data_IF_668492910439
#
_entry.id   IF_668492910439
#
_cell.length_a   1.000
_cell.length_b   1.000
_cell.length_c   1.000
_cell.angle_alpha   90.00
_cell.angle_beta   90.00
_cell.angle_gamma   90.00
#
_symmetry.space_group_name_H-M   'P 1'
#
loop_
_entity.id
_entity.type
_entity.pdbx_description
1 polymer ?
2 non-polymer ?
3 non-polymer ?
4 water ?
#
# COMPACT_ATOMS: atom_id res chain seq x y z
N UNK A 1 2.15 7.38 24.25
CA UNK A 1 2.04 6.66 22.96
C UNK A 1 0.57 6.59 22.55
N UNK A 2 -0.17 7.71 22.58
CA UNK A 2 -1.57 7.79 22.06
C UNK A 2 -1.51 7.50 20.55
N UNK A 3 -2.64 7.09 19.98
CA UNK A 3 -2.84 6.87 18.51
C UNK A 3 -3.72 7.99 17.95
N UNK A 4 -3.56 8.33 16.67
CA UNK A 4 -4.46 9.25 15.92
C UNK A 4 -5.18 8.40 14.87
N UNK A 5 -6.50 8.40 14.93
CA UNK A 5 -7.35 7.56 14.06
C UNK A 5 -8.05 8.42 13.00
N UNK A 6 -7.75 8.13 11.73
CA UNK A 6 -8.37 8.80 10.57
C UNK A 6 -9.16 7.75 9.81
N UNK A 7 -10.21 8.13 9.07
CA UNK A 7 -10.87 7.22 8.14
C UNK A 7 -9.90 6.80 7.03
N UNK A 8 -10.08 5.61 6.46
CA UNK A 8 -9.13 5.08 5.43
C UNK A 8 -9.26 5.91 4.15
N UNK A 9 -10.47 6.32 3.77
CA UNK A 9 -10.71 7.03 2.49
C UNK A 9 -11.96 7.89 2.53
N UNK A 10 -12.00 8.88 1.65
CA UNK A 10 -13.16 9.81 1.45
C UNK A 10 -13.16 10.15 -0.05
N UNK A 11 -14.28 10.52 -0.64
CA UNK A 11 -14.37 10.93 -2.06
C UNK A 11 -15.53 11.89 -2.27
N UNK A 12 -15.41 12.74 -3.28
CA UNK A 12 -16.47 13.67 -3.70
C UNK A 12 -16.18 14.10 -5.13
N UNK A 13 -17.17 14.69 -5.78
CA UNK A 13 -17.05 15.26 -7.15
C UNK A 13 -16.40 16.64 -7.08
N UNK A 14 -15.85 17.14 -8.19
CA UNK A 14 -15.31 18.51 -8.21
C UNK A 14 -16.33 19.56 -7.73
N UNK A 15 -15.86 20.58 -6.99
CA UNK A 15 -16.70 21.71 -6.53
C UNK A 15 -17.33 21.48 -5.17
N UNK A 16 -17.35 20.24 -4.69
CA UNK A 16 -17.97 19.87 -3.38
C UNK A 16 -17.01 20.14 -2.21
N UNK A 17 -17.50 19.93 -0.99
CA UNK A 17 -16.74 20.08 0.27
C UNK A 17 -16.54 18.70 0.88
N UNK A 18 -15.36 18.41 1.41
CA UNK A 18 -15.10 17.15 2.14
C UNK A 18 -14.44 17.48 3.48
N UNK A 19 -14.71 16.68 4.49
CA UNK A 19 -14.07 16.82 5.83
C UNK A 19 -13.40 15.49 6.17
N UNK A 20 -12.16 15.57 6.65
CA UNK A 20 -11.38 14.42 7.15
C UNK A 20 -11.14 14.64 8.66
N UNK A 21 -11.47 13.64 9.48
CA UNK A 21 -11.34 13.67 10.96
C UNK A 21 -10.08 12.94 11.38
N UNK A 22 -9.60 13.29 12.56
CA UNK A 22 -8.39 12.76 13.19
C UNK A 22 -8.61 12.71 14.70
N UNK A 23 -8.94 11.53 15.24
CA UNK A 23 -9.32 11.34 16.66
C UNK A 23 -8.14 10.82 17.46
N UNK A 24 -7.83 11.50 18.58
CA UNK A 24 -6.74 11.20 19.52
C UNK A 24 -7.23 10.16 20.57
N UNK A 25 -6.55 9.03 20.73
CA UNK A 25 -7.11 7.85 21.47
C UNK A 25 -7.09 8.10 22.99
N UNK A 26 -6.16 8.91 23.47
CA UNK A 26 -5.93 9.19 24.91
C UNK A 26 -5.23 10.55 25.08
N UNK A 27 -5.61 11.29 26.12
CA UNK A 27 -5.14 12.66 26.35
C UNK A 27 -6.06 13.63 25.65
N UNK A 28 -5.75 14.93 25.73
CA UNK A 28 -6.58 16.03 25.22
C UNK A 28 -5.95 16.53 23.91
N UNK A 29 -6.74 16.54 22.83
CA UNK A 29 -6.35 17.02 21.46
C UNK A 29 -5.74 18.43 21.60
N UNK A 30 -6.29 19.23 22.52
CA UNK A 30 -5.88 20.56 23.01
C UNK A 30 -4.41 20.65 23.45
N UNK A 31 -3.90 19.59 24.03
CA UNK A 31 -2.60 19.58 24.76
C UNK A 31 -1.45 19.81 23.80
N UNK A 32 -1.62 19.53 22.50
CA UNK A 32 -0.47 19.56 21.53
C UNK A 32 -0.98 19.95 20.13
N UNK A 33 -0.15 20.65 19.35
CA UNK A 33 -0.51 21.12 17.98
C UNK A 33 -0.68 19.93 17.02
N UNK A 34 -1.64 20.11 16.14
CA UNK A 34 -1.97 19.14 15.05
C UNK A 34 -1.55 19.75 13.72
N UNK A 35 -0.81 18.97 12.94
CA UNK A 35 -0.40 19.29 11.57
C UNK A 35 -1.14 18.40 10.58
N UNK A 36 -1.36 18.91 9.37
CA UNK A 36 -1.89 18.11 8.24
C UNK A 36 -0.92 18.16 7.06
N UNK A 37 -0.61 16.99 6.53
CA UNK A 37 0.30 16.84 5.36
C UNK A 37 -0.49 16.23 4.19
N UNK A 38 -0.27 16.76 2.98
CA UNK A 38 -0.85 16.29 1.71
C UNK A 38 0.26 15.57 0.92
N UNK A 39 0.01 14.36 0.42
CA UNK A 39 0.93 13.74 -0.56
C UNK A 39 0.12 13.30 -1.79
N UNK A 40 0.21 14.07 -2.85
CA UNK A 40 -0.39 13.72 -4.18
C UNK A 40 0.28 12.46 -4.72
N UNK A 41 -0.41 11.67 -5.58
CA UNK A 41 0.19 10.46 -6.12
C UNK A 41 1.48 10.79 -6.86
N UNK A 42 2.58 10.10 -6.52
CA UNK A 42 3.89 10.24 -7.17
C UNK A 42 4.59 11.53 -6.83
N UNK A 43 4.17 12.21 -5.76
CA UNK A 43 4.76 13.49 -5.36
C UNK A 43 5.31 13.43 -3.92
N UNK A 44 6.05 14.47 -3.56
CA UNK A 44 6.54 14.69 -2.17
C UNK A 44 5.40 15.23 -1.32
N UNK A 45 5.43 15.01 0.01
CA UNK A 45 4.50 15.64 0.92
C UNK A 45 4.71 17.16 1.03
N UNK A 46 3.62 17.87 1.33
CA UNK A 46 3.63 19.32 1.68
C UNK A 46 2.72 19.54 2.88
N UNK A 47 3.00 20.54 3.68
CA UNK A 47 2.17 20.88 4.84
C UNK A 47 1.04 21.75 4.31
N UNK A 48 -0.21 21.40 4.62
CA UNK A 48 -1.37 22.28 4.31
C UNK A 48 -1.84 23.01 5.56
N UNK A 49 -1.66 22.45 6.75
CA UNK A 49 -2.03 23.09 8.06
C UNK A 49 -0.97 22.78 9.11
N UNK A 50 -0.59 23.78 9.94
CA UNK A 50 0.26 23.56 11.14
C UNK A 50 -0.43 24.28 12.31
N UNK A 51 -0.09 23.92 13.54
CA UNK A 51 -0.67 24.58 14.73
C UNK A 51 -2.20 24.65 14.58
N UNK A 52 -2.83 23.53 14.21
CA UNK A 52 -4.30 23.28 14.24
C UNK A 52 -5.00 23.98 13.07
N UNK A 53 -4.66 25.23 12.77
CA UNK A 53 -5.43 26.02 11.79
C UNK A 53 -4.61 26.99 10.96
N UNK A 54 -3.26 26.99 11.01
CA UNK A 54 -2.42 27.94 10.24
C UNK A 54 -2.12 27.38 8.86
N UNK A 55 -2.30 28.19 7.84
CA UNK A 55 -1.95 27.82 6.45
C UNK A 55 -0.59 28.41 6.12
N UNK A 56 0.36 27.58 5.61
CA UNK A 56 1.58 28.10 4.98
C UNK A 56 1.24 28.98 3.78
N UNK A 57 2.12 29.90 3.45
CA UNK A 57 1.89 30.73 2.22
C UNK A 57 1.85 29.79 1.02
N UNK A 58 0.99 30.12 0.07
CA UNK A 58 0.82 29.28 -1.13
C UNK A 58 -0.27 28.24 -0.93
N UNK A 59 -0.70 27.97 0.31
CA UNK A 59 -1.86 27.07 0.54
C UNK A 59 -3.14 27.90 0.46
N UNK A 60 -4.04 27.61 -0.50
CA UNK A 60 -5.29 28.35 -0.63
C UNK A 60 -6.25 28.26 0.56
N UNK A 61 -7.08 29.28 0.71
CA UNK A 61 -7.99 29.33 1.87
C UNK A 61 -9.16 28.35 1.73
N UNK A 62 -9.24 27.56 0.65
CA UNK A 62 -10.20 26.42 0.53
C UNK A 62 -9.87 25.35 1.58
N UNK A 63 -8.63 25.36 2.08
CA UNK A 63 -8.16 24.42 3.11
C UNK A 63 -8.35 25.05 4.48
N UNK A 64 -9.04 24.35 5.38
CA UNK A 64 -9.25 24.85 6.76
C UNK A 64 -9.03 23.74 7.79
N UNK A 65 -8.23 24.04 8.81
CA UNK A 65 -8.06 23.16 9.97
C UNK A 65 -8.91 23.60 11.16
N UNK A 66 -9.37 22.65 11.98
CA UNK A 66 -10.13 22.97 13.22
C UNK A 66 -9.89 21.89 14.28
N UNK A 67 -10.21 22.20 15.53
CA UNK A 67 -10.13 21.27 16.67
C UNK A 67 -11.54 21.20 17.29
N UNK A 68 -11.99 20.01 17.71
CA UNK A 68 -13.20 19.84 18.56
C UNK A 68 -12.81 19.16 19.86
N UNK A 69 -12.74 19.93 20.95
CA UNK A 69 -12.30 19.42 22.28
C UNK A 69 -13.24 18.30 22.74
N UNK A 70 -14.55 18.42 22.51
CA UNK A 70 -15.55 17.43 23.03
C UNK A 70 -15.36 16.02 22.41
N UNK A 71 -15.05 15.94 21.11
CA UNK A 71 -14.79 14.64 20.42
C UNK A 71 -13.30 14.28 20.47
N UNK A 72 -12.47 15.14 21.07
CA UNK A 72 -10.98 14.97 21.14
C UNK A 72 -10.46 14.75 19.70
N UNK A 73 -10.93 15.54 18.75
CA UNK A 73 -10.58 15.34 17.32
C UNK A 73 -10.13 16.66 16.67
N UNK A 74 -9.33 16.52 15.64
CA UNK A 74 -8.95 17.57 14.69
C UNK A 74 -9.64 17.24 13.35
N UNK A 75 -9.95 18.25 12.54
CA UNK A 75 -10.52 18.06 11.19
C UNK A 75 -9.84 18.97 10.17
N UNK A 76 -9.72 18.45 8.96
CA UNK A 76 -9.31 19.21 7.77
C UNK A 76 -10.52 19.28 6.83
N UNK A 77 -10.95 20.50 6.48
CA UNK A 77 -12.09 20.71 5.57
C UNK A 77 -11.57 21.37 4.30
N UNK A 78 -11.90 20.77 3.16
CA UNK A 78 -11.49 21.26 1.83
C UNK A 78 -12.75 21.64 1.06
N UNK A 79 -12.91 22.92 0.72
CA UNK A 79 -14.08 23.42 -0.04
C UNK A 79 -13.68 23.60 -1.50
N UNK A 80 -14.66 23.71 -2.41
CA UNK A 80 -14.40 23.94 -3.84
C UNK A 80 -13.44 22.91 -4.44
N UNK A 81 -13.64 21.63 -4.14
CA UNK A 81 -12.69 20.54 -4.53
C UNK A 81 -12.22 20.69 -5.99
N UNK A 82 -10.93 20.55 -6.18
CA UNK A 82 -10.26 20.53 -7.49
C UNK A 82 -9.59 19.16 -7.67
N UNK A 83 -9.38 18.72 -8.91
CA UNK A 83 -8.71 17.43 -9.22
C UNK A 83 -7.31 17.40 -8.59
N UNK A 84 -6.62 18.54 -8.45
CA UNK A 84 -5.26 18.54 -7.82
C UNK A 84 -5.31 18.21 -6.31
N UNK A 85 -6.48 18.20 -5.69
CA UNK A 85 -6.63 17.90 -4.24
C UNK A 85 -6.59 16.39 -3.99
N UNK A 86 -6.69 15.54 -5.02
CA UNK A 86 -6.61 14.06 -4.85
C UNK A 86 -5.24 13.71 -4.28
N UNK A 87 -5.21 13.00 -3.15
CA UNK A 87 -3.97 12.77 -2.36
C UNK A 87 -4.26 11.94 -1.11
N UNK A 88 -3.20 11.49 -0.44
CA UNK A 88 -3.24 10.95 0.94
C UNK A 88 -3.05 12.13 1.89
N UNK A 89 -3.87 12.24 2.91
CA UNK A 89 -3.76 13.33 3.93
C UNK A 89 -3.43 12.61 5.24
N UNK A 90 -2.44 13.11 5.96
CA UNK A 90 -2.02 12.56 7.27
C UNK A 90 -2.10 13.68 8.30
N UNK A 91 -2.74 13.42 9.44
CA UNK A 91 -2.60 14.29 10.64
C UNK A 91 -1.40 13.82 11.48
N UNK A 92 -0.90 14.74 12.31
CA UNK A 92 0.29 14.48 13.15
C UNK A 92 0.20 15.36 14.41
N UNK A 93 0.57 14.78 15.54
CA UNK A 93 0.75 15.50 16.82
C UNK A 93 1.90 14.89 17.65
N UNK A 94 1.91 15.19 18.96
CA UNK A 94 3.01 14.85 19.90
C UNK A 94 2.43 14.47 21.26
N UNK A 95 2.97 13.48 21.95
CA UNK A 95 2.77 13.38 23.42
C UNK A 95 4.15 13.53 24.03
N UNK A 96 4.38 14.69 24.60
CA UNK A 96 5.70 15.10 25.09
C UNK A 96 6.63 15.03 23.88
N UNK A 97 7.71 14.25 23.98
CA UNK A 97 8.83 14.17 22.99
C UNK A 97 8.36 13.46 21.72
N UNK A 98 7.58 12.38 21.89
CA UNK A 98 7.19 11.39 20.85
C UNK A 98 6.29 12.03 19.79
N UNK A 99 6.68 11.89 18.52
CA UNK A 99 5.89 12.32 17.33
C UNK A 99 4.91 11.21 17.00
N UNK A 100 3.64 11.52 16.74
CA UNK A 100 2.59 10.51 16.41
C UNK A 100 1.95 10.94 15.09
N UNK A 101 1.85 10.01 14.15
CA UNK A 101 1.17 10.20 12.84
C UNK A 101 -0.12 9.37 12.83
N UNK A 102 -1.17 9.93 12.21
CA UNK A 102 -2.35 9.17 11.78
C UNK A 102 -1.98 8.18 10.67
N UNK A 103 -2.88 7.26 10.37
CA UNK A 103 -2.70 6.17 9.37
C UNK A 103 -2.82 6.71 7.95
N UNK A 104 -3.41 7.89 7.78
CA UNK A 104 -3.66 8.51 6.45
C UNK A 104 -5.04 8.23 5.91
N UNK A 105 -5.58 9.20 5.18
CA UNK A 105 -6.89 9.13 4.48
C UNK A 105 -6.64 9.38 2.99
N UNK A 106 -7.00 8.43 2.14
CA UNK A 106 -6.98 8.68 0.66
C UNK A 106 -8.21 9.50 0.27
N UNK A 107 -8.01 10.69 -0.29
CA UNK A 107 -9.08 11.55 -0.90
C UNK A 107 -9.09 11.34 -2.42
N UNK A 108 -10.17 10.81 -2.95
CA UNK A 108 -10.33 10.69 -4.43
C UNK A 108 -11.31 11.76 -4.90
N UNK A 109 -10.94 12.54 -5.92
CA UNK A 109 -11.86 13.46 -6.64
C UNK A 109 -12.43 12.66 -7.81
N UNK A 110 -13.68 12.26 -7.68
CA UNK A 110 -14.28 11.16 -8.48
C UNK A 110 -14.11 11.42 -9.97
N UNK A 111 -13.50 10.46 -10.67
CA UNK A 111 -13.27 10.53 -12.13
C UNK A 111 -14.18 9.61 -12.93
N UNK A 112 -15.03 8.85 -12.24
CA UNK A 112 -15.92 7.80 -12.80
C UNK A 112 -16.89 7.37 -11.71
N UNK A 113 -17.97 6.63 -12.04
CA UNK A 113 -18.95 6.21 -11.03
C UNK A 113 -18.30 5.33 -9.95
N UNK A 114 -18.76 5.46 -8.72
CA UNK A 114 -18.36 4.53 -7.62
C UNK A 114 -18.75 3.12 -8.00
N UNK A 115 -17.93 2.15 -7.62
CA UNK A 115 -18.24 0.71 -7.82
C UNK A 115 -17.72 -0.10 -6.63
N UNK A 116 -18.63 -0.85 -5.99
CA UNK A 116 -18.33 -1.76 -4.85
C UNK A 116 -17.52 -2.95 -5.35
N UNK A 117 -16.49 -3.45 -4.62
CA UNK A 117 -15.72 -4.59 -5.11
C UNK A 117 -16.49 -5.93 -5.09
N UNK A 118 -16.16 -6.80 -6.04
CA UNK A 118 -16.38 -8.27 -5.99
C UNK A 118 -15.28 -8.92 -5.14
N UNK A 119 -15.68 -9.64 -4.08
CA UNK A 119 -14.72 -10.25 -3.12
C UNK A 119 -14.91 -11.77 -3.11
N UNK A 120 -13.87 -12.53 -3.46
CA UNK A 120 -13.92 -14.00 -3.55
C UNK A 120 -12.73 -14.56 -2.75
N UNK A 121 -13.00 -15.45 -1.80
CA UNK A 121 -11.97 -16.02 -0.90
C UNK A 121 -11.76 -17.48 -1.29
N UNK A 122 -10.54 -17.86 -1.63
CA UNK A 122 -10.26 -19.23 -2.08
C UNK A 122 -9.56 -19.99 -0.96
N UNK A 123 -10.01 -21.23 -0.64
CA UNK A 123 -9.31 -22.10 0.32
C UNK A 123 -8.10 -22.76 -0.34
N UNK A 124 -7.26 -23.50 0.42
CA UNK A 124 -6.07 -24.08 -0.18
C UNK A 124 -6.40 -25.12 -1.27
N UNK A 125 -5.60 -25.16 -2.32
CA UNK A 125 -5.68 -26.13 -3.46
C UNK A 125 -5.00 -27.42 -3.01
N UNK A 126 -5.42 -28.56 -3.54
CA UNK A 126 -4.79 -29.90 -3.28
C UNK A 126 -3.31 -29.91 -3.62
N UNK A 127 -2.93 -29.29 -4.72
CA UNK A 127 -1.52 -29.30 -5.13
C UNK A 127 -0.67 -28.49 -4.13
N UNK A 128 -1.10 -27.30 -3.67
CA UNK A 128 -0.19 -26.54 -2.76
C UNK A 128 -0.13 -27.28 -1.40
N UNK A 129 -1.20 -27.94 -0.97
CA UNK A 129 -1.18 -28.69 0.32
C UNK A 129 -0.10 -29.80 0.28
N UNK A 130 0.15 -30.43 -0.87
CA UNK A 130 1.18 -31.52 -0.99
C UNK A 130 2.59 -30.95 -0.88
N UNK A 131 2.75 -29.63 -1.12
CA UNK A 131 3.97 -28.82 -0.96
C UNK A 131 4.07 -28.15 0.42
N UNK A 132 3.24 -28.55 1.37
CA UNK A 132 3.21 -28.01 2.76
C UNK A 132 2.85 -26.52 2.76
N UNK A 133 1.95 -26.12 1.85
CA UNK A 133 1.50 -24.71 1.73
C UNK A 133 -0.02 -24.68 1.80
N UNK A 134 -0.54 -23.83 2.66
CA UNK A 134 -2.00 -23.62 2.77
C UNK A 134 -2.32 -22.14 2.53
N UNK A 135 -1.63 -21.51 1.58
CA UNK A 135 -1.92 -20.10 1.24
C UNK A 135 -3.40 -19.94 0.85
N UNK A 136 -4.05 -18.93 1.44
CA UNK A 136 -5.42 -18.48 1.08
C UNK A 136 -5.29 -17.22 0.18
N UNK A 137 -6.20 -17.04 -0.77
CA UNK A 137 -6.22 -15.84 -1.66
C UNK A 137 -7.59 -15.19 -1.61
N UNK A 138 -7.58 -13.88 -1.39
CA UNK A 138 -8.78 -13.00 -1.39
C UNK A 138 -8.70 -12.10 -2.63
N UNK A 139 -9.50 -12.40 -3.65
CA UNK A 139 -9.55 -11.66 -4.94
C UNK A 139 -10.58 -10.53 -4.78
N UNK A 140 -10.15 -9.33 -5.13
CA UNK A 140 -10.93 -8.07 -4.95
C UNK A 140 -11.00 -7.37 -6.33
N UNK A 141 -12.13 -7.32 -7.02
CA UNK A 141 -12.13 -6.82 -8.42
C UNK A 141 -13.27 -5.83 -8.67
N UNK A 142 -13.16 -5.07 -9.75
CA UNK A 142 -14.26 -4.22 -10.31
C UNK A 142 -14.61 -3.09 -9.35
N UNK A 143 -13.62 -2.44 -8.72
CA UNK A 143 -13.90 -1.39 -7.71
C UNK A 143 -13.40 0.01 -8.14
N UNK A 144 -14.10 1.04 -7.64
CA UNK A 144 -13.72 2.47 -7.80
C UNK A 144 -14.33 3.28 -6.67
N UNK A 145 -13.59 4.15 -5.96
CA UNK A 145 -12.17 4.43 -6.19
C UNK A 145 -11.21 3.27 -5.89
N UNK A 146 -9.92 3.46 -6.14
CA UNK A 146 -8.91 2.39 -6.02
C UNK A 146 -8.34 2.18 -4.63
N UNK A 147 -8.93 2.71 -3.58
CA UNK A 147 -8.45 2.54 -2.20
C UNK A 147 -9.22 1.40 -1.54
N UNK A 148 -8.52 0.41 -0.94
CA UNK A 148 -9.14 -0.67 -0.11
C UNK A 148 -8.23 -0.93 1.08
N UNK A 149 -8.83 -1.38 2.18
CA UNK A 149 -8.11 -1.85 3.39
C UNK A 149 -8.48 -3.30 3.60
N UNK A 150 -7.50 -4.19 3.79
CA UNK A 150 -7.76 -5.65 3.96
C UNK A 150 -7.33 -6.06 5.36
N UNK A 151 -8.16 -6.82 6.07
CA UNK A 151 -7.74 -7.45 7.35
C UNK A 151 -8.12 -8.93 7.35
N UNK A 152 -7.29 -9.75 7.99
CA UNK A 152 -7.53 -11.21 8.07
C UNK A 152 -7.82 -11.60 9.54
N UNK A 153 -8.59 -12.66 9.72
CA UNK A 153 -8.85 -13.28 11.06
C UNK A 153 -8.61 -14.78 11.01
N UNK A 154 -8.01 -15.34 12.07
CA UNK A 154 -7.99 -16.79 12.39
C UNK A 154 -9.06 -16.99 13.47
N UNK A 155 -10.12 -17.73 13.15
CA UNK A 155 -11.40 -17.78 13.92
C UNK A 155 -11.92 -16.33 14.05
N UNK A 156 -11.92 -15.80 15.28
CA UNK A 156 -12.40 -14.42 15.57
C UNK A 156 -11.24 -13.46 15.83
N UNK A 157 -9.98 -13.89 15.77
CA UNK A 157 -8.81 -13.08 16.19
C UNK A 157 -8.09 -12.49 14.98
N UNK A 158 -7.62 -11.24 15.07
CA UNK A 158 -6.79 -10.68 14.00
C UNK A 158 -5.47 -11.41 13.76
N UNK A 159 -5.10 -11.58 12.48
CA UNK A 159 -3.77 -12.02 11.97
C UNK A 159 -3.03 -10.78 11.49
N UNK A 160 -1.71 -10.71 11.64
CA UNK A 160 -0.85 -9.74 10.89
C UNK A 160 0.25 -10.51 10.15
N UNK A 161 0.83 -11.52 10.80
CA UNK A 161 1.92 -12.33 10.24
C UNK A 161 1.42 -13.05 8.99
N UNK A 162 2.20 -13.02 7.92
CA UNK A 162 1.94 -13.79 6.69
C UNK A 162 1.04 -13.08 5.68
N UNK A 163 0.64 -11.82 5.89
CA UNK A 163 -0.33 -11.08 5.02
C UNK A 163 0.42 -10.25 3.99
N UNK A 164 0.07 -10.40 2.72
CA UNK A 164 0.53 -9.47 1.65
C UNK A 164 -0.66 -9.02 0.83
N UNK A 165 -0.70 -7.74 0.48
CA UNK A 165 -1.81 -7.23 -0.34
C UNK A 165 -1.19 -6.43 -1.49
N UNK A 166 -1.61 -6.70 -2.73
CA UNK A 166 -1.10 -5.99 -3.94
C UNK A 166 -1.65 -4.57 -4.04
N UNK A 167 -0.86 -3.69 -4.65
CA UNK A 167 -1.30 -2.32 -5.02
C UNK A 167 -2.39 -2.40 -6.09
N UNK A 168 -3.56 -1.78 -5.89
CA UNK A 168 -4.62 -1.88 -6.88
C UNK A 168 -4.20 -1.34 -8.24
N UNK A 169 -4.64 -2.01 -9.29
CA UNK A 169 -4.33 -1.62 -10.68
C UNK A 169 -5.62 -1.62 -11.51
N UNK A 170 -5.69 -0.68 -12.45
CA UNK A 170 -6.80 -0.54 -13.41
C UNK A 170 -6.79 -1.70 -14.38
N UNK A 171 -7.94 -2.34 -14.62
CA UNK A 171 -8.04 -3.48 -15.56
C UNK A 171 -8.77 -3.02 -16.82
N UNK A 172 -9.13 -3.94 -17.72
CA UNK A 172 -9.54 -3.64 -19.12
C UNK A 172 -10.91 -2.93 -19.07
N UNK A 173 -11.68 -3.08 -18.00
CA UNK A 173 -12.98 -2.37 -17.82
C UNK A 173 -12.81 -0.99 -17.14
N UNK A 174 -11.59 -0.53 -16.90
CA UNK A 174 -11.31 0.80 -16.30
C UNK A 174 -11.67 0.85 -14.80
N UNK A 175 -11.91 -0.30 -14.18
CA UNK A 175 -12.03 -0.43 -12.72
C UNK A 175 -10.79 -1.13 -12.11
N UNK A 176 -10.61 -1.05 -10.79
CA UNK A 176 -9.43 -1.57 -10.07
C UNK A 176 -9.61 -3.05 -9.70
N UNK A 177 -8.48 -3.76 -9.58
CA UNK A 177 -8.41 -5.10 -8.98
C UNK A 177 -7.15 -5.22 -8.13
N UNK A 178 -7.23 -6.09 -7.13
CA UNK A 178 -6.10 -6.40 -6.24
C UNK A 178 -6.33 -7.78 -5.63
N UNK A 179 -5.32 -8.34 -4.98
CA UNK A 179 -5.47 -9.60 -4.20
C UNK A 179 -4.63 -9.52 -2.93
N UNK A 180 -5.17 -10.15 -1.89
CA UNK A 180 -4.51 -10.31 -0.58
C UNK A 180 -4.31 -11.80 -0.40
N UNK A 181 -3.14 -12.21 0.08
CA UNK A 181 -2.85 -13.64 0.35
C UNK A 181 -2.25 -13.80 1.76
N UNK A 182 -2.60 -14.90 2.37
CA UNK A 182 -2.19 -15.26 3.75
C UNK A 182 -1.45 -16.60 3.70
N UNK A 183 -0.16 -16.57 3.93
CA UNK A 183 0.75 -17.73 3.77
C UNK A 183 0.70 -18.70 4.95
N UNK A 184 -0.35 -19.49 5.10
CA UNK A 184 -0.48 -20.47 6.22
C UNK A 184 0.33 -21.77 5.92
N UNK A 185 0.71 -22.53 6.96
CA UNK A 185 1.09 -23.95 6.82
C UNK A 185 -0.20 -24.76 6.87
N UNK A 186 -0.21 -25.99 6.31
CA UNK A 186 -1.36 -26.88 6.48
C UNK A 186 -1.72 -27.08 7.97
N UNK A 187 -0.73 -27.12 8.85
CA UNK A 187 -0.95 -27.30 10.33
C UNK A 187 -1.75 -26.11 10.89
N UNK A 188 -1.38 -24.87 10.49
CA UNK A 188 -2.10 -23.64 10.92
C UNK A 188 -3.55 -23.68 10.41
N UNK A 189 -3.75 -23.96 9.13
CA UNK A 189 -5.07 -24.06 8.47
C UNK A 189 -5.99 -25.02 9.23
N UNK A 190 -5.51 -26.23 9.48
CA UNK A 190 -6.34 -27.35 9.98
C UNK A 190 -6.64 -27.16 11.47
N UNK A 191 -5.88 -26.28 12.12
CA UNK A 191 -5.91 -26.06 13.59
C UNK A 191 -6.86 -24.90 13.95
N UNK A 192 -7.61 -24.35 12.99
CA UNK A 192 -8.64 -23.32 13.27
C UNK A 192 -9.96 -23.80 12.66
N UNK A 193 -11.09 -23.32 13.20
CA UNK A 193 -12.43 -23.66 12.65
C UNK A 193 -12.61 -22.89 11.34
N UNK A 194 -12.01 -21.72 11.20
CA UNK A 194 -12.15 -20.89 9.97
C UNK A 194 -11.11 -19.77 9.91
N UNK A 195 -10.98 -19.21 8.70
CA UNK A 195 -10.25 -17.97 8.40
C UNK A 195 -11.15 -17.04 7.57
N UNK A 196 -10.99 -15.74 7.78
CA UNK A 196 -11.80 -14.67 7.19
C UNK A 196 -10.92 -13.59 6.54
N UNK A 197 -11.40 -13.07 5.40
CA UNK A 197 -10.87 -11.90 4.68
C UNK A 197 -11.89 -10.77 4.81
N UNK A 198 -11.50 -9.64 5.40
CA UNK A 198 -12.39 -8.45 5.53
C UNK A 198 -11.88 -7.33 4.62
N UNK A 199 -12.72 -6.85 3.73
CA UNK A 199 -12.35 -5.77 2.76
C UNK A 199 -13.20 -4.51 3.03
N UNK A 200 -12.55 -3.38 3.32
CA UNK A 200 -13.24 -2.08 3.49
C UNK A 200 -13.00 -1.20 2.25
N UNK A 201 -14.05 -0.65 1.70
CA UNK A 201 -14.04 0.23 0.50
C UNK A 201 -15.07 1.33 0.70
N UNK A 202 -14.66 2.59 0.72
CA UNK A 202 -15.64 3.72 0.79
C UNK A 202 -16.52 3.58 2.07
N UNK A 203 -15.99 3.19 3.21
CA UNK A 203 -16.90 3.04 4.39
C UNK A 203 -17.99 1.95 4.22
N UNK A 204 -17.75 0.96 3.36
CA UNK A 204 -18.45 -0.35 3.44
C UNK A 204 -17.43 -1.47 3.66
N UNK A 205 -17.66 -2.31 4.66
CA UNK A 205 -16.81 -3.46 5.04
C UNK A 205 -17.60 -4.74 4.73
N UNK A 206 -16.99 -5.63 3.96
CA UNK A 206 -17.55 -6.97 3.64
C UNK A 206 -16.55 -8.04 4.14
N UNK A 207 -17.04 -9.23 4.50
CA UNK A 207 -16.20 -10.29 5.09
C UNK A 207 -16.60 -11.63 4.46
N UNK A 208 -15.61 -12.38 3.97
CA UNK A 208 -15.79 -13.74 3.41
C UNK A 208 -15.02 -14.68 4.34
N UNK A 209 -15.52 -15.91 4.47
CA UNK A 209 -14.96 -16.92 5.41
C UNK A 209 -14.84 -18.28 4.71
N UNK A 210 -13.72 -19.00 4.96
CA UNK A 210 -13.56 -20.40 4.52
C UNK A 210 -13.14 -21.27 5.72
N UNK A 211 -13.42 -22.56 5.61
CA UNK A 211 -13.20 -23.56 6.68
C UNK A 211 -12.56 -24.81 6.11
N UNK A 212 -11.60 -25.45 6.82
CA UNK A 212 -11.04 -26.72 6.35
C UNK A 212 -12.17 -27.76 6.24
N UNK A 213 -12.32 -28.38 5.07
CA UNK A 213 -13.46 -29.26 4.68
C UNK A 213 -12.90 -30.43 3.86
N UNK A 214 -13.80 -31.29 3.34
CA UNK A 214 -13.48 -32.30 2.30
C UNK A 214 -14.67 -32.42 1.33
N UNK A 215 -15.30 -31.28 1.02
CA UNK A 215 -16.36 -31.10 -0.01
C UNK A 215 -16.23 -29.70 -0.64
N UNK B 1 10.95 31.82 4.33
CA UNK B 1 10.32 30.86 3.35
C UNK B 1 11.43 30.04 2.63
N UNK B 2 12.14 29.14 3.34
CA UNK B 2 13.23 28.33 2.73
C UNK B 2 12.64 27.04 2.13
N UNK B 3 13.36 26.50 1.15
CA UNK B 3 13.11 25.17 0.51
C UNK B 3 14.28 24.23 0.78
N UNK B 4 14.04 22.92 0.70
CA UNK B 4 15.11 21.89 0.78
C UNK B 4 15.21 21.18 -0.57
N UNK B 5 16.42 21.08 -1.09
CA UNK B 5 16.71 20.53 -2.45
C UNK B 5 17.50 19.24 -2.25
N UNK B 6 16.94 18.15 -2.76
CA UNK B 6 17.52 16.79 -2.76
C UNK B 6 17.60 16.34 -4.19
N UNK B 7 18.52 15.42 -4.54
CA UNK B 7 18.50 14.80 -5.87
C UNK B 7 17.21 14.03 -6.14
N UNK B 8 16.70 14.03 -7.38
CA UNK B 8 15.49 13.24 -7.74
C UNK B 8 15.78 11.74 -7.59
N UNK B 9 17.04 11.33 -7.79
CA UNK B 9 17.41 9.90 -7.84
C UNK B 9 18.91 9.69 -7.61
N UNK B 10 19.26 8.55 -7.06
CA UNK B 10 20.66 8.04 -6.91
C UNK B 10 20.59 6.52 -7.09
N UNK B 11 21.67 5.90 -7.55
CA UNK B 11 21.75 4.42 -7.60
C UNK B 11 23.11 3.95 -7.08
N UNK B 12 23.14 2.76 -6.51
CA UNK B 12 24.38 2.14 -5.99
C UNK B 12 24.15 0.62 -5.92
N UNK B 13 25.23 -0.17 -5.90
CA UNK B 13 25.12 -1.65 -5.85
C UNK B 13 25.23 -2.11 -4.40
N UNK B 14 24.82 -3.36 -4.08
CA UNK B 14 24.85 -3.83 -2.71
C UNK B 14 26.25 -3.80 -2.07
N UNK B 15 26.28 -3.58 -0.75
CA UNK B 15 27.51 -3.60 0.06
C UNK B 15 28.22 -2.26 0.08
N UNK B 16 27.85 -1.35 -0.82
CA UNK B 16 28.56 -0.04 -0.95
C UNK B 16 27.82 0.98 -0.09
N UNK B 17 28.40 2.18 0.04
CA UNK B 17 27.86 3.31 0.83
C UNK B 17 27.24 4.33 -0.13
N UNK B 18 25.99 4.78 0.10
CA UNK B 18 25.39 5.86 -0.72
C UNK B 18 25.06 7.06 0.19
N UNK B 19 25.21 8.28 -0.31
CA UNK B 19 24.90 9.51 0.44
C UNK B 19 23.81 10.24 -0.33
N UNK B 20 22.80 10.76 0.37
CA UNK B 20 21.69 11.60 -0.19
C UNK B 20 21.76 12.94 0.53
N UNK B 21 21.93 14.04 -0.21
CA UNK B 21 22.11 15.40 0.35
C UNK B 21 20.79 16.16 0.30
N UNK B 22 20.65 17.16 1.15
CA UNK B 22 19.43 17.99 1.33
C UNK B 22 19.93 19.41 1.61
N UNK B 23 19.80 20.33 0.66
CA UNK B 23 20.39 21.68 0.75
C UNK B 23 19.31 22.68 1.20
N UNK B 24 19.57 23.51 2.22
CA UNK B 24 18.64 24.56 2.67
C UNK B 24 18.91 25.84 1.84
N UNK B 25 17.86 26.49 1.30
CA UNK B 25 18.00 27.58 0.29
C UNK B 25 18.27 28.93 0.97
N UNK B 26 17.89 29.14 2.23
CA UNK B 26 18.21 30.38 2.97
C UNK B 26 18.17 30.07 4.45
N UNK B 27 18.92 30.84 5.22
CA UNK B 27 19.13 30.58 6.66
C UNK B 27 20.14 29.46 6.88
N UNK B 28 20.50 29.20 8.13
CA UNK B 28 21.55 28.21 8.47
C UNK B 28 20.87 26.85 8.71
N UNK B 29 21.44 25.80 8.11
CA UNK B 29 21.05 24.37 8.31
C UNK B 29 21.01 24.05 9.82
N UNK B 30 21.84 24.67 10.67
CA UNK B 30 21.88 24.32 12.11
C UNK B 30 20.87 25.14 12.90
N UNK B 31 20.07 26.04 12.27
CA UNK B 31 19.03 26.78 13.04
C UNK B 31 17.87 25.85 13.37
N UNK B 32 17.65 24.75 12.62
CA UNK B 32 16.49 23.85 12.88
C UNK B 32 16.89 22.38 12.66
N UNK B 33 16.23 21.48 13.38
CA UNK B 33 16.51 20.03 13.32
C UNK B 33 16.06 19.47 11.94
N UNK B 34 16.80 18.50 11.42
CA UNK B 34 16.49 17.77 10.17
C UNK B 34 16.11 16.32 10.47
N UNK B 35 15.01 15.88 9.86
CA UNK B 35 14.46 14.52 9.95
C UNK B 35 14.57 13.87 8.57
N UNK B 36 14.64 12.54 8.51
CA UNK B 36 14.60 11.76 7.25
C UNK B 36 13.54 10.67 7.33
N UNK B 37 12.73 10.53 6.27
CA UNK B 37 11.67 9.52 6.15
C UNK B 37 12.04 8.58 5.02
N UNK B 38 11.67 7.31 5.16
CA UNK B 38 11.80 6.26 4.13
C UNK B 38 10.37 5.86 3.75
N UNK B 39 10.07 5.80 2.46
CA UNK B 39 8.74 5.34 1.98
C UNK B 39 8.93 4.28 0.88
N UNK B 40 8.44 3.08 1.12
CA UNK B 40 8.39 1.94 0.16
C UNK B 40 7.18 2.09 -0.73
N UNK B 41 7.22 1.55 -1.98
CA UNK B 41 6.20 1.78 -3.00
C UNK B 41 4.78 1.47 -2.51
N UNK B 42 3.82 2.36 -2.79
CA UNK B 42 2.42 2.30 -2.30
C UNK B 42 2.34 1.81 -0.85
N UNK B 43 2.96 2.51 0.11
CA UNK B 43 3.14 1.99 1.49
C UNK B 43 3.44 3.13 2.48
N UNK B 44 3.42 2.78 3.77
CA UNK B 44 3.39 3.74 4.89
C UNK B 44 4.81 4.22 5.14
N UNK B 45 5.06 5.53 5.20
CA UNK B 45 6.40 6.03 5.49
C UNK B 45 6.81 5.72 6.94
N UNK B 46 8.12 5.64 7.18
CA UNK B 46 8.72 5.58 8.55
C UNK B 46 9.80 6.68 8.70
N UNK B 47 10.07 7.07 9.95
CA UNK B 47 11.20 7.96 10.33
C UNK B 47 12.46 7.11 10.46
N UNK B 48 13.53 7.41 9.72
CA UNK B 48 14.83 6.71 9.88
C UNK B 48 15.81 7.60 10.68
N UNK B 49 15.63 8.92 10.65
CA UNK B 49 16.50 9.90 11.39
C UNK B 49 15.65 11.04 11.93
N UNK B 50 15.97 11.48 13.16
CA UNK B 50 15.42 12.68 13.79
C UNK B 50 16.55 13.42 14.51
N UNK B 51 16.35 14.73 14.69
CA UNK B 51 17.32 15.62 15.39
C UNK B 51 18.70 15.44 14.74
N UNK B 52 18.72 15.48 13.40
CA UNK B 52 19.92 15.45 12.51
C UNK B 52 20.58 14.08 12.43
N UNK B 53 20.72 13.33 13.55
CA UNK B 53 21.57 12.12 13.57
C UNK B 53 21.03 11.03 14.52
N UNK B 54 19.83 11.12 15.04
CA UNK B 54 19.28 10.11 16.00
C UNK B 54 18.41 9.08 15.24
N UNK B 55 18.62 7.78 15.48
CA UNK B 55 17.84 6.68 14.85
C UNK B 55 16.74 6.24 15.83
N UNK B 56 15.47 6.19 15.40
CA UNK B 56 14.45 5.48 16.19
C UNK B 56 14.81 3.99 16.39
N UNK B 57 14.26 3.37 17.44
CA UNK B 57 14.41 1.92 17.67
C UNK B 57 13.89 1.15 16.47
N UNK B 58 14.63 0.11 16.08
CA UNK B 58 14.27 -0.76 14.96
C UNK B 58 14.95 -0.33 13.69
N UNK B 59 15.51 0.88 13.63
CA UNK B 59 16.14 1.34 12.38
C UNK B 59 17.55 0.79 12.39
N UNK B 60 17.98 0.06 11.33
CA UNK B 60 19.33 -0.44 11.26
C UNK B 60 20.41 0.64 11.47
N UNK B 61 21.50 0.26 12.14
CA UNK B 61 22.65 1.16 12.46
C UNK B 61 23.40 1.54 11.17
N UNK B 62 23.06 0.94 10.02
CA UNK B 62 23.61 1.29 8.69
C UNK B 62 23.12 2.69 8.26
N UNK B 63 22.06 3.23 8.86
CA UNK B 63 21.54 4.58 8.48
C UNK B 63 22.22 5.62 9.38
N UNK B 64 22.87 6.64 8.83
CA UNK B 64 23.50 7.74 9.61
C UNK B 64 23.13 9.11 9.03
N UNK B 65 22.77 10.04 9.92
CA UNK B 65 22.42 11.43 9.58
C UNK B 65 23.57 12.35 9.94
N UNK B 66 23.75 13.44 9.18
CA UNK B 66 24.79 14.45 9.47
C UNK B 66 24.37 15.80 8.89
N UNK B 67 25.01 16.85 9.39
CA UNK B 67 24.85 18.27 8.99
C UNK B 67 26.22 18.76 8.53
N UNK B 68 26.27 19.59 7.48
CA UNK B 68 27.51 20.29 7.05
C UNK B 68 27.20 21.80 7.01
N UNK B 69 27.69 22.54 8.02
CA UNK B 69 27.27 23.94 8.32
C UNK B 69 27.67 24.89 7.18
N UNK B 70 28.79 24.58 6.53
CA UNK B 70 29.43 25.44 5.50
C UNK B 70 28.63 25.39 4.20
N UNK B 71 28.02 24.24 3.84
CA UNK B 71 27.12 24.07 2.66
C UNK B 71 25.64 24.29 3.01
N UNK B 72 25.30 24.51 4.27
CA UNK B 72 23.90 24.63 4.74
C UNK B 72 23.21 23.40 4.13
N UNK B 73 23.80 22.20 4.31
CA UNK B 73 23.14 20.91 3.96
C UNK B 73 23.13 19.88 5.10
N UNK B 74 22.26 18.88 4.91
CA UNK B 74 22.12 17.66 5.73
C UNK B 74 22.33 16.45 4.80
N UNK B 75 22.79 15.33 5.34
CA UNK B 75 23.00 14.11 4.54
C UNK B 75 22.49 12.87 5.27
N UNK B 76 21.90 11.97 4.48
CA UNK B 76 21.60 10.56 4.86
C UNK B 76 22.63 9.65 4.18
N UNK B 77 23.42 8.97 5.00
CA UNK B 77 24.43 7.98 4.55
C UNK B 77 23.98 6.56 4.90
N UNK B 78 23.79 5.73 3.88
CA UNK B 78 23.44 4.29 4.07
C UNK B 78 24.67 3.45 3.70
N UNK B 79 25.25 2.78 4.67
CA UNK B 79 26.46 1.94 4.48
C UNK B 79 26.03 0.47 4.39
N UNK B 80 26.87 -0.35 3.74
CA UNK B 80 26.57 -1.77 3.48
C UNK B 80 25.19 -1.94 2.88
N UNK B 81 24.89 -1.25 1.76
CA UNK B 81 23.53 -1.19 1.14
C UNK B 81 22.94 -2.60 1.01
N UNK B 82 21.64 -2.75 1.28
CA UNK B 82 20.87 -4.00 1.01
C UNK B 82 19.73 -3.68 0.07
N UNK B 83 19.25 -4.71 -0.62
CA UNK B 83 18.10 -4.67 -1.55
C UNK B 83 16.88 -4.01 -0.89
N UNK B 84 16.58 -4.38 0.35
CA UNK B 84 15.44 -3.83 1.14
C UNK B 84 15.55 -2.29 1.24
N UNK B 85 16.72 -1.69 1.06
CA UNK B 85 16.91 -0.22 1.19
C UNK B 85 16.33 0.55 0.00
N UNK B 86 15.97 -0.11 -1.11
CA UNK B 86 15.36 0.57 -2.29
C UNK B 86 14.08 1.20 -1.80
N UNK B 87 13.92 2.51 -1.99
CA UNK B 87 12.80 3.28 -1.41
C UNK B 87 12.93 4.73 -1.84
N UNK B 88 11.96 5.54 -1.49
CA UNK B 88 12.05 7.01 -1.61
C UNK B 88 12.43 7.59 -0.23
N UNK B 89 13.34 8.57 -0.19
CA UNK B 89 13.86 9.18 1.07
C UNK B 89 13.55 10.66 1.02
N UNK B 90 13.02 11.21 2.11
CA UNK B 90 12.63 12.64 2.16
C UNK B 90 13.33 13.27 3.34
N UNK B 91 13.94 14.42 3.16
CA UNK B 91 14.40 15.25 4.30
C UNK B 91 13.31 16.25 4.69
N UNK B 92 13.36 16.75 5.93
CA UNK B 92 12.30 17.62 6.51
C UNK B 92 12.96 18.51 7.57
N UNK B 93 12.62 19.79 7.59
CA UNK B 93 13.02 20.74 8.67
C UNK B 93 11.87 21.72 8.91
N UNK B 94 12.13 22.84 9.57
CA UNK B 94 11.08 23.73 10.14
C UNK B 94 11.42 25.19 9.84
N UNK B 95 10.41 26.03 9.55
CA UNK B 95 10.53 27.38 8.94
C UNK B 95 9.49 28.40 9.46
N UNK B 96 9.19 28.45 10.76
CA UNK B 96 8.43 29.55 11.42
C UNK B 96 6.94 29.53 11.06
N UNK B 97 6.60 29.73 9.78
CA UNK B 97 5.23 29.52 9.24
C UNK B 97 5.22 28.25 8.36
N UNK B 98 5.94 27.15 8.74
CA UNK B 98 5.94 25.87 7.98
C UNK B 98 6.84 24.70 8.52
N UNK B 99 6.40 23.48 8.23
CA UNK B 99 7.18 22.22 8.22
C UNK B 99 7.53 21.99 6.76
N UNK B 100 8.81 21.93 6.43
CA UNK B 100 9.33 22.00 5.05
C UNK B 100 9.89 20.63 4.69
N UNK B 101 9.52 20.13 3.52
CA UNK B 101 9.98 18.84 2.95
C UNK B 101 10.82 19.07 1.71
N UNK B 102 11.87 18.24 1.58
CA UNK B 102 12.58 18.06 0.30
C UNK B 102 11.68 17.37 -0.71
N UNK B 103 12.08 17.37 -1.99
CA UNK B 103 11.30 16.79 -3.11
C UNK B 103 11.35 15.29 -3.15
N UNK B 104 12.22 14.65 -2.36
CA UNK B 104 12.37 13.21 -2.33
C UNK B 104 13.47 12.71 -3.25
N UNK B 105 14.15 11.67 -2.85
CA UNK B 105 15.20 10.98 -3.65
C UNK B 105 14.82 9.50 -3.81
N UNK B 106 14.60 9.06 -5.04
CA UNK B 106 14.38 7.62 -5.31
C UNK B 106 15.73 6.91 -5.32
N UNK B 107 15.97 5.98 -4.38
CA UNK B 107 17.20 5.16 -4.30
C UNK B 107 16.94 3.82 -5.03
N UNK B 108 17.68 3.58 -6.11
CA UNK B 108 17.74 2.29 -6.83
C UNK B 108 18.96 1.52 -6.34
N UNK B 109 18.75 0.29 -5.87
CA UNK B 109 19.82 -0.69 -5.53
C UNK B 109 19.93 -1.64 -6.73
N UNK B 110 21.13 -1.66 -7.31
CA UNK B 110 21.38 -2.38 -8.59
C UNK B 110 21.67 -3.84 -8.29
N UNK B 111 21.57 -4.65 -9.33
CA UNK B 111 22.09 -6.01 -9.35
C UNK B 111 21.28 -6.92 -8.45
N UNK B 112 19.97 -6.69 -8.33
CA UNK B 112 19.15 -7.58 -7.48
C UNK B 112 19.07 -8.93 -8.17
N UNK B 113 19.13 -10.06 -7.43
CA UNK B 113 19.27 -11.37 -8.06
C UNK B 113 17.88 -11.76 -8.62
N UNK B 114 17.89 -12.37 -9.80
CA UNK B 114 16.66 -12.90 -10.43
C UNK B 114 16.04 -13.96 -9.50
N UNK B 115 14.70 -14.04 -9.45
CA UNK B 115 13.95 -14.99 -8.62
C UNK B 115 12.73 -15.47 -9.41
N UNK B 116 12.59 -16.79 -9.59
CA UNK B 116 11.47 -17.43 -10.30
C UNK B 116 10.20 -17.32 -9.46
N UNK B 117 9.03 -17.16 -10.10
CA UNK B 117 7.78 -17.04 -9.36
C UNK B 117 7.31 -18.37 -8.76
N UNK B 118 6.72 -18.26 -7.59
CA UNK B 118 5.80 -19.26 -7.01
C UNK B 118 4.43 -19.12 -7.68
N UNK B 119 3.89 -20.20 -8.25
CA UNK B 119 2.60 -20.15 -8.96
C UNK B 119 1.62 -21.10 -8.29
N UNK B 120 0.48 -20.59 -7.84
CA UNK B 120 -0.61 -21.43 -7.28
C UNK B 120 -1.94 -21.14 -7.97
N UNK B 121 -2.55 -22.18 -8.54
CA UNK B 121 -3.84 -22.10 -9.27
C UNK B 121 -4.97 -22.60 -8.39
N UNK B 122 -6.01 -21.79 -8.21
CA UNK B 122 -7.18 -22.12 -7.35
C UNK B 122 -8.39 -22.37 -8.24
N UNK B 123 -9.10 -23.51 -8.04
CA UNK B 123 -10.34 -23.73 -8.74
C UNK B 123 -11.45 -22.88 -8.11
N UNK B 124 -12.65 -22.83 -8.71
CA UNK B 124 -13.76 -22.05 -8.16
C UNK B 124 -14.10 -22.47 -6.73
N UNK B 125 -14.32 -21.48 -5.85
CA UNK B 125 -14.85 -21.72 -4.49
C UNK B 125 -16.32 -22.15 -4.54
N UNK B 126 -16.73 -22.96 -3.56
CA UNK B 126 -18.17 -23.32 -3.33
C UNK B 126 -19.07 -22.09 -3.30
N UNK B 127 -18.70 -21.09 -2.50
CA UNK B 127 -19.50 -19.87 -2.26
C UNK B 127 -19.73 -19.14 -3.60
N UNK B 128 -18.72 -19.00 -4.46
CA UNK B 128 -18.99 -18.23 -5.72
C UNK B 128 -19.81 -19.11 -6.68
N UNK B 129 -19.67 -20.43 -6.64
CA UNK B 129 -20.47 -21.31 -7.54
C UNK B 129 -21.97 -21.20 -7.16
N UNK B 130 -22.25 -21.08 -5.88
CA UNK B 130 -23.62 -20.86 -5.34
C UNK B 130 -24.16 -19.53 -5.87
N UNK B 131 -23.29 -18.55 -6.13
CA UNK B 131 -23.72 -17.26 -6.67
C UNK B 131 -23.56 -17.23 -8.20
N UNK B 132 -23.47 -18.40 -8.84
CA UNK B 132 -23.45 -18.53 -10.33
C UNK B 132 -22.18 -17.88 -10.93
N UNK B 133 -21.03 -17.95 -10.21
CA UNK B 133 -19.74 -17.46 -10.74
C UNK B 133 -18.71 -18.58 -10.64
N UNK B 134 -17.78 -18.66 -11.60
CA UNK B 134 -16.74 -19.70 -11.56
C UNK B 134 -15.39 -19.08 -11.89
N UNK B 135 -15.08 -17.96 -11.25
CA UNK B 135 -13.79 -17.26 -11.43
C UNK B 135 -12.66 -18.16 -10.89
N UNK B 136 -11.59 -18.34 -11.66
CA UNK B 136 -10.34 -19.03 -11.23
C UNK B 136 -9.33 -17.93 -10.86
N UNK B 137 -8.42 -18.21 -9.94
CA UNK B 137 -7.31 -17.28 -9.67
C UNK B 137 -5.98 -18.02 -9.66
N UNK B 138 -5.01 -17.38 -10.27
CA UNK B 138 -3.60 -17.85 -10.40
C UNK B 138 -2.72 -16.83 -9.68
N UNK B 139 -2.28 -17.18 -8.48
CA UNK B 139 -1.45 -16.30 -7.63
C UNK B 139 0.01 -16.52 -8.03
N UNK B 140 0.69 -15.41 -8.35
CA UNK B 140 2.10 -15.42 -8.84
C UNK B 140 2.89 -14.54 -7.87
N UNK B 141 3.86 -15.09 -7.13
CA UNK B 141 4.52 -14.34 -6.02
C UNK B 141 6.03 -14.58 -6.04
N UNK B 142 6.77 -13.73 -5.31
CA UNK B 142 8.22 -13.96 -5.02
C UNK B 142 9.06 -13.90 -6.30
N UNK B 143 8.70 -13.08 -7.29
CA UNK B 143 9.48 -13.02 -8.54
C UNK B 143 10.20 -11.67 -8.65
N UNK B 144 11.34 -11.73 -9.33
CA UNK B 144 12.16 -10.53 -9.67
C UNK B 144 12.91 -10.85 -10.95
N UNK B 145 12.97 -9.96 -11.97
CA UNK B 145 12.31 -8.65 -11.95
C UNK B 145 10.77 -8.70 -12.09
N UNK B 146 10.11 -7.54 -12.08
CA UNK B 146 8.64 -7.43 -11.89
C UNK B 146 7.80 -7.52 -13.17
N UNK B 147 8.12 -8.40 -14.10
CA UNK B 147 7.40 -8.56 -15.38
C UNK B 147 7.19 -10.05 -15.64
N UNK B 148 5.95 -10.40 -15.98
CA UNK B 148 5.56 -11.78 -16.33
C UNK B 148 4.62 -11.75 -17.53
N UNK B 149 4.48 -12.89 -18.19
CA UNK B 149 3.44 -13.08 -19.22
C UNK B 149 2.62 -14.28 -18.80
N UNK B 150 1.30 -14.15 -18.95
CA UNK B 150 0.37 -15.18 -18.44
C UNK B 150 -0.50 -15.60 -19.63
N UNK B 151 -0.73 -16.90 -19.80
CA UNK B 151 -1.70 -17.42 -20.76
C UNK B 151 -2.53 -18.47 -20.07
N UNK B 152 -3.79 -18.64 -20.48
CA UNK B 152 -4.66 -19.69 -19.90
C UNK B 152 -5.01 -20.68 -21.00
N UNK B 153 -5.34 -21.90 -20.60
CA UNK B 153 -5.87 -22.97 -21.48
C UNK B 153 -7.20 -23.53 -20.94
N UNK B 154 -8.11 -23.85 -21.85
CA UNK B 154 -9.34 -24.61 -21.58
C UNK B 154 -9.12 -25.99 -22.21
N UNK B 155 -9.04 -27.05 -21.41
CA UNK B 155 -8.44 -28.30 -21.92
C UNK B 155 -7.05 -27.98 -22.50
N UNK B 156 -6.72 -28.34 -23.75
CA UNK B 156 -5.40 -28.00 -24.33
C UNK B 156 -5.44 -26.67 -25.11
N UNK B 157 -6.60 -26.03 -25.25
CA UNK B 157 -6.79 -24.91 -26.24
C UNK B 157 -6.60 -23.54 -25.57
N UNK B 158 -6.11 -22.52 -26.31
CA UNK B 158 -5.89 -21.18 -25.75
C UNK B 158 -7.22 -20.50 -25.39
N UNK B 159 -7.24 -19.86 -24.23
CA UNK B 159 -8.40 -19.09 -23.72
C UNK B 159 -8.24 -17.68 -24.30
N UNK B 160 -9.29 -17.18 -24.94
CA UNK B 160 -9.22 -15.89 -25.69
C UNK B 160 -10.06 -14.81 -24.99
N UNK B 161 -10.90 -15.17 -24.03
CA UNK B 161 -11.82 -14.22 -23.36
C UNK B 161 -11.74 -14.36 -21.85
N UNK B 162 -11.95 -13.25 -21.14
CA UNK B 162 -12.23 -13.26 -19.70
C UNK B 162 -11.00 -13.26 -18.79
N UNK B 163 -9.79 -13.07 -19.34
CA UNK B 163 -8.55 -12.99 -18.51
C UNK B 163 -8.27 -11.54 -18.08
N UNK B 164 -7.90 -11.34 -16.82
CA UNK B 164 -7.27 -10.09 -16.34
C UNK B 164 -6.06 -10.47 -15.52
N UNK B 165 -4.98 -9.70 -15.63
CA UNK B 165 -3.79 -9.88 -14.78
C UNK B 165 -3.43 -8.52 -14.13
N UNK B 166 -3.27 -8.49 -12.82
CA UNK B 166 -2.92 -7.25 -12.10
C UNK B 166 -1.48 -6.82 -12.43
N UNK B 167 -1.24 -5.52 -12.34
CA UNK B 167 0.13 -4.94 -12.50
C UNK B 167 0.97 -5.43 -11.33
N UNK B 168 2.14 -6.10 -11.57
CA UNK B 168 2.93 -6.57 -10.45
C UNK B 168 3.30 -5.45 -9.46
N UNK B 169 3.26 -5.74 -8.18
CA UNK B 169 3.64 -4.78 -7.11
C UNK B 169 4.61 -5.40 -6.13
N UNK B 170 5.51 -4.55 -5.60
CA UNK B 170 6.63 -5.03 -4.77
C UNK B 170 6.12 -5.23 -3.35
N UNK B 171 6.33 -6.43 -2.80
CA UNK B 171 5.82 -6.85 -1.48
C UNK B 171 6.95 -6.71 -0.44
N UNK B 172 6.78 -7.27 0.76
CA UNK B 172 7.62 -6.92 1.94
C UNK B 172 8.94 -7.71 1.87
N UNK B 173 8.96 -8.84 1.14
CA UNK B 173 10.19 -9.62 0.84
C UNK B 173 10.97 -9.00 -0.32
N UNK B 174 10.58 -7.82 -0.84
CA UNK B 174 11.29 -7.02 -1.90
C UNK B 174 11.17 -7.67 -3.31
N UNK B 175 10.26 -8.62 -3.43
CA UNK B 175 9.95 -9.32 -4.70
C UNK B 175 8.49 -9.02 -5.06
N UNK B 176 8.09 -9.35 -6.29
CA UNK B 176 6.81 -8.87 -6.86
C UNK B 176 5.76 -9.96 -6.68
N UNK B 177 4.50 -9.51 -6.64
CA UNK B 177 3.31 -10.38 -6.69
C UNK B 177 2.24 -9.78 -7.61
N UNK B 178 1.46 -10.68 -8.19
CA UNK B 178 0.34 -10.37 -9.07
C UNK B 178 -0.62 -11.55 -9.03
N UNK B 179 -1.87 -11.31 -9.40
CA UNK B 179 -2.85 -12.39 -9.65
C UNK B 179 -3.39 -12.26 -11.07
N UNK B 180 -3.54 -13.38 -11.76
CA UNK B 180 -4.32 -13.48 -12.99
C UNK B 180 -5.63 -14.17 -12.62
N UNK B 181 -6.79 -13.67 -13.08
CA UNK B 181 -8.12 -14.26 -12.77
C UNK B 181 -8.90 -14.39 -14.07
N UNK B 182 -9.55 -15.52 -14.24
CA UNK B 182 -10.34 -15.92 -15.42
C UNK B 182 -11.82 -16.02 -15.00
N UNK B 183 -12.68 -15.17 -15.55
CA UNK B 183 -14.07 -15.03 -15.08
C UNK B 183 -15.01 -15.99 -15.83
N UNK B 184 -14.93 -17.28 -15.52
CA UNK B 184 -15.81 -18.31 -16.16
C UNK B 184 -17.25 -18.25 -15.62
N UNK B 185 -18.20 -18.70 -16.43
CA UNK B 185 -19.55 -19.11 -15.99
C UNK B 185 -19.41 -20.52 -15.44
N UNK B 186 -20.29 -20.93 -14.51
CA UNK B 186 -20.33 -22.33 -14.08
C UNK B 186 -20.42 -23.33 -15.24
N UNK B 187 -21.20 -23.02 -16.27
CA UNK B 187 -21.39 -23.90 -17.46
C UNK B 187 -20.04 -24.09 -18.16
N UNK B 188 -19.25 -23.02 -18.32
CA UNK B 188 -17.89 -23.08 -18.93
C UNK B 188 -16.98 -23.97 -18.07
N UNK B 189 -16.92 -23.76 -16.75
CA UNK B 189 -16.06 -24.55 -15.83
C UNK B 189 -16.40 -26.04 -15.94
N UNK B 190 -17.69 -26.39 -15.88
CA UNK B 190 -18.13 -27.81 -15.81
C UNK B 190 -18.06 -28.49 -17.18
N UNK B 191 -18.06 -27.74 -18.27
CA UNK B 191 -18.11 -28.32 -19.65
C UNK B 191 -16.70 -28.71 -20.13
N UNK B 192 -15.64 -28.36 -19.41
CA UNK B 192 -14.26 -28.71 -19.84
C UNK B 192 -13.68 -29.75 -18.89
N UNK B 193 -12.64 -30.48 -19.32
CA UNK B 193 -11.96 -31.45 -18.45
C UNK B 193 -11.05 -30.74 -17.45
N UNK B 194 -10.42 -29.63 -17.84
CA UNK B 194 -9.55 -28.84 -16.93
C UNK B 194 -9.37 -27.43 -17.48
N UNK B 195 -8.79 -26.53 -16.67
CA UNK B 195 -8.17 -25.25 -17.09
C UNK B 195 -6.74 -25.21 -16.50
N UNK B 196 -5.90 -24.46 -17.18
CA UNK B 196 -4.46 -24.31 -16.87
C UNK B 196 -4.08 -22.83 -16.89
N UNK B 197 -3.13 -22.48 -16.06
CA UNK B 197 -2.47 -21.14 -15.99
C UNK B 197 -0.99 -21.34 -16.31
N UNK B 198 -0.50 -20.66 -17.33
CA UNK B 198 0.91 -20.78 -17.80
C UNK B 198 1.62 -19.45 -17.55
N UNK B 199 2.69 -19.46 -16.75
CA UNK B 199 3.39 -18.21 -16.36
C UNK B 199 4.82 -18.27 -16.90
N UNK B 200 5.22 -17.28 -17.71
CA UNK B 200 6.58 -17.13 -18.24
C UNK B 200 7.26 -15.97 -17.56
N UNK B 201 8.47 -16.22 -17.09
CA UNK B 201 9.34 -15.24 -16.40
C UNK B 201 10.79 -15.51 -16.81
N UNK B 202 11.45 -14.50 -17.36
CA UNK B 202 12.89 -14.63 -17.77
C UNK B 202 13.09 -15.90 -18.60
N UNK B 203 12.21 -16.13 -19.60
CA UNK B 203 12.32 -17.25 -20.55
C UNK B 203 12.05 -18.63 -19.95
N UNK B 204 11.66 -18.75 -18.68
CA UNK B 204 11.21 -20.05 -18.10
C UNK B 204 9.69 -20.02 -17.89
N UNK B 205 9.03 -21.15 -18.16
CA UNK B 205 7.56 -21.29 -18.10
C UNK B 205 7.20 -22.33 -17.03
N UNK B 206 6.21 -22.01 -16.19
CA UNK B 206 5.57 -22.88 -15.17
C UNK B 206 4.09 -23.00 -15.59
N UNK B 207 3.52 -24.19 -15.59
CA UNK B 207 2.09 -24.39 -15.95
C UNK B 207 1.44 -25.17 -14.81
N UNK B 208 0.28 -24.71 -14.33
CA UNK B 208 -0.54 -25.41 -13.33
C UNK B 208 -1.91 -25.75 -13.91
N UNK B 209 -2.49 -26.85 -13.44
CA UNK B 209 -3.75 -27.41 -14.00
C UNK B 209 -4.68 -27.76 -12.83
N UNK B 210 -5.94 -27.36 -12.94
CA UNK B 210 -7.03 -27.72 -12.01
C UNK B 210 -8.22 -28.26 -12.82
N UNK B 211 -9.03 -29.09 -12.18
CA UNK B 211 -10.15 -29.79 -12.82
C UNK B 211 -11.36 -29.81 -11.88
N UNK B 212 -12.59 -29.87 -12.43
CA UNK B 212 -13.80 -29.87 -11.59
C UNK B 212 -13.71 -30.98 -10.52
N UNK B 213 -14.08 -30.59 -9.30
CA UNK B 213 -13.72 -31.26 -8.02
C UNK B 213 -14.79 -32.32 -7.79
N UNK B 214 -14.53 -33.29 -6.92
CA UNK B 214 -15.44 -34.45 -6.69
C UNK B 214 -16.25 -34.16 -5.41
N UNK B 215 -16.86 -32.97 -5.35
CA UNK B 215 -17.96 -32.59 -4.43
C UNK B 215 -18.57 -31.26 -4.90
X LIG C 1 7.46 7.65 11.09
X LIG C 1 6.38 7.78 10.51
X LIG C 1 5.25 6.88 10.64
X LIG C 1 5.47 5.74 11.61
X LIG C 1 4.90 5.92 12.95
X LIG C 1 3.41 5.85 12.93
X LIG C 1 2.80 6.10 14.30
X LIG C 1 3.20 7.37 14.81
X LIG C 1 4.65 7.40 14.94
X LIG C 1 5.36 7.17 13.60
X LIG C 1 4.08 7.07 9.90
X LIG C 1 2.93 6.11 9.86
X LIG C 1 4.00 8.23 9.06
X LIG C 1 5.11 9.09 8.96
X LIG C 1 6.27 8.83 9.64
X LIG C 1 2.87 8.56 8.33
X LIG C 1 2.85 9.68 7.54
X LIG C 1 3.97 10.52 7.49
X LIG C 1 5.12 10.23 8.19
X LIG C 1 3.81 11.66 6.74
X LIG C 1 4.96 12.40 6.37
X LIG C 1 4.42 13.78 6.07
X LIG C 1 5.45 11.74 5.12
X LIG C 1 4.56 11.33 4.12
X LIG C 1 5.04 10.76 2.96
X LIG C 1 6.39 10.60 2.77
X LIG C 1 7.28 11.04 3.73
X LIG C 1 6.81 11.59 4.91
X LIG D 1 -10.01 7.85 -12.54
X LIG D 1 -9.69 8.33 -11.06
X LIG D 1 -9.24 6.45 -12.76
X LIG D 1 -9.54 8.88 -13.59
X LIG D 1 -11.52 7.64 -12.84
X LIG E 1 13.01 -2.50 -9.32
X LIG E 1 14.45 -2.40 -8.73
X LIG E 1 12.50 -1.10 -9.66
X LIG E 1 12.11 -3.16 -8.29
X LIG E 1 12.99 -3.34 -10.60
#
# INVERSE_FOLDING_TARGET
NFMLNQPHSVSESPGKTVTISCTRSSGNIDSNYVQWYQQRPGSAPITVIYEDNQRPSGVPDRFAGSIDRSSNSASLTISGLKTEDEADYYCQSYDARNVVFGGGTRLTVLGQPKAAPSVTLFPPSSEELQANKATLVCLISDFYPGAVTVAWKADSSPVKAGVETTTPSKQSNNKYAASSYLSLTPEQWKSHKSYSCQVTHEGSTVEKTVAPTEC
NFMLNQPHSVSESPGKTVTISCTRSSGNIDSNYVQWYQQRPGSAPITVIYEDNQRPSGVPDRFAGSIDRSSNSASLTISGLKTEDEADYYCQSYDARNVVFGGGTRLTVLGQPKAAPSVTLFPPSSEELQANKATLVCLISDFYPGAVTVAWKADSSPVKAGVETTTPSKQSNNKYAASSYLSLTPEQWKSHKSYSCQVTHEGSTVEKTVAPTEC
9ZW O C C17 C18 N C22 C21 O3 C20 C19 C15 C16 C14 C1 O1 C13 C12 C3 C2 O2 C4 C11 C5 C10 C9 C8 C7 C6
PO4 P O1 O2 O3 O4
PO4 P O1 O2 O3 O4
#
